data_IF_209730323262
#
_entry.id   IF_209730323262
#
_cell.length_a   1.000
_cell.length_b   1.000
_cell.length_c   1.000
_cell.angle_alpha   90.00
_cell.angle_beta   90.00
_cell.angle_gamma   90.00
#
_symmetry.space_group_name_H-M   'P 1'
#
loop_
_entity.id
_entity.type
_entity.pdbx_description
1 polymer ?
#
# COMPACT_ATOMS: atom_id res chain seq x y z
N UNK A 1 -34.63 16.58 24.64
CA UNK A 1 -35.70 15.21 23.58
C UNK A 1 -34.10 14.31 23.25
N UNK A 2 -33.88 13.39 23.73
CA UNK A 2 -32.88 12.52 23.07
C UNK A 2 -33.65 11.57 22.04
N UNK A 3 -33.05 11.64 20.74
CA UNK A 3 -33.18 9.77 19.63
C UNK A 3 -32.73 10.03 18.71
N UNK A 4 -31.82 9.50 18.54
CA UNK A 4 -30.67 9.71 17.13
C UNK A 4 -29.78 8.11 17.36
N UNK A 5 -30.11 6.58 17.23
CA UNK A 5 -30.02 5.81 16.85
C UNK A 5 -28.02 5.64 16.16
N UNK A 6 -26.84 5.00 17.50
CA UNK A 6 -26.01 4.35 16.71
C UNK A 6 -26.49 2.77 15.87
N UNK A 7 -26.41 2.99 14.82
CA UNK A 7 -26.22 1.96 14.21
C UNK A 7 -24.78 0.93 13.98
N UNK A 8 -24.98 0.18 15.04
CA UNK A 8 -23.62 -1.05 15.22
C UNK A 8 -23.92 -2.02 14.59
N UNK A 9 -23.25 -2.12 13.29
CA UNK A 9 -22.43 -3.00 12.90
C UNK A 9 -22.20 -4.28 13.66
N UNK A 10 -22.62 -5.19 14.44
CA UNK A 10 -22.30 -6.14 14.61
C UNK A 10 -21.88 -7.63 13.90
N UNK A 11 -20.76 -7.01 13.38
CA UNK A 11 -19.64 -8.16 12.99
C UNK A 11 -19.65 -9.52 13.72
N UNK A 12 -20.90 -10.61 13.34
CA UNK A 12 -21.02 -11.99 14.54
C UNK A 12 -19.97 -12.89 13.74
N UNK A 13 -18.85 -12.84 14.84
CA UNK A 13 -17.79 -13.99 14.52
C UNK A 13 -17.94 -14.87 14.57
N UNK A 14 -18.21 -15.54 12.95
CA UNK A 14 -18.92 -16.91 12.53
C UNK A 14 -17.44 -17.28 12.54
N UNK A 15 -16.73 -17.91 13.50
CA UNK A 15 -15.83 -19.24 13.38
C UNK A 15 -16.25 -20.12 12.10
N UNK A 16 -16.13 -19.90 10.55
CA UNK A 16 -16.15 -21.07 9.58
C UNK A 16 -14.65 -21.80 9.67
N UNK A 17 -15.01 -22.78 10.49
CA UNK A 17 -13.41 -23.79 9.65
C UNK A 17 -14.18 -24.00 8.59
N UNK A 18 -13.72 -23.83 7.71
CA UNK A 18 -13.70 -24.59 6.14
C UNK A 18 -13.25 -25.69 6.33
N UNK A 19 -13.77 -27.16 6.19
CA UNK A 19 -13.25 -27.97 6.32
C UNK A 19 -13.53 -28.15 4.40
N UNK A 20 -12.43 -28.52 3.44
CA UNK A 20 -12.61 -28.75 2.06
C UNK A 20 -12.13 -30.33 1.93
N UNK A 21 -13.10 -31.16 1.37
CA UNK A 21 -13.00 -32.34 1.28
C UNK A 21 -12.39 -32.72 0.30
N UNK A 22 -11.81 -34.37 0.25
CA UNK A 22 -10.56 -35.29 -0.57
C UNK A 22 -9.09 -35.45 -1.07
N UNK A 23 -8.98 -35.87 -0.27
CA UNK A 23 -7.86 -36.75 -0.75
C UNK A 23 -6.70 -36.84 -2.28
N UNK A 24 -5.72 -36.57 -1.78
CA UNK A 24 -4.20 -37.07 -2.67
C UNK A 24 -3.13 -37.51 -1.57
N UNK A 25 -2.55 -38.35 -1.28
CA UNK A 25 -1.36 -38.42 -0.32
C UNK A 25 -0.07 -37.85 -1.03
N UNK A 26 1.04 -37.38 -0.13
CA UNK A 26 1.96 -36.41 -0.22
C UNK A 26 3.05 -36.77 -0.62
N UNK A 27 4.07 -35.97 -1.37
CA UNK A 27 5.28 -36.11 -2.01
C UNK A 27 6.36 -34.93 -1.40
N UNK A 28 7.45 -35.08 -1.82
CA UNK A 28 8.00 -33.86 -0.83
C UNK A 28 7.69 -32.51 -1.84
N UNK A 29 7.16 -31.57 -0.69
CA UNK A 29 7.18 -30.08 -1.41
C UNK A 29 8.40 -28.93 -1.83
N UNK A 30 8.59 -28.48 -3.28
CA UNK A 30 9.28 -27.80 -3.28
C UNK A 30 8.68 -26.30 -2.36
N UNK A 31 9.95 -25.56 -1.97
CA UNK A 31 9.76 -24.29 -1.27
C UNK A 31 8.21 -23.25 -2.05
N UNK A 32 8.31 -23.33 -3.37
CA UNK A 32 7.85 -22.55 -4.67
C UNK A 32 6.29 -23.47 -4.38
N UNK A 33 5.70 -24.63 -4.39
CA UNK A 33 4.72 -25.21 -3.74
C UNK A 33 3.82 -24.82 -2.38
N UNK A 34 4.81 -25.05 -1.72
CA UNK A 34 4.70 -24.84 -0.54
C UNK A 34 4.36 -22.50 0.19
N UNK A 35 5.09 -22.13 -0.34
CA UNK A 35 4.76 -20.76 -0.66
C UNK A 35 3.54 -20.27 -1.47
N UNK A 36 3.12 -20.82 -2.41
CA UNK A 36 2.08 -20.79 -3.07
C UNK A 36 0.64 -21.28 -2.34
N UNK A 37 0.87 -22.62 -1.87
CA UNK A 37 -0.47 -22.97 -1.17
C UNK A 37 -0.38 -22.14 0.20
N UNK A 38 0.50 -21.54 1.02
CA UNK A 38 0.32 -20.84 1.81
C UNK A 38 -0.37 -18.95 1.47
N UNK A 39 0.15 -18.87 0.04
CA UNK A 39 -0.05 -17.22 -0.26
C UNK A 39 -1.93 -17.67 -0.36
N UNK A 40 -2.22 -19.05 -1.57
CA UNK A 40 -4.01 -19.15 -1.52
C UNK A 40 -4.50 -19.46 -0.68
N UNK A 41 -4.50 -19.89 0.54
CA UNK A 41 -5.06 -20.40 2.09
C UNK A 41 -4.93 -18.45 2.61
N UNK A 42 -4.28 -17.60 2.50
CA UNK A 42 -4.39 -16.35 2.88
C UNK A 42 -5.37 -15.59 2.13
N UNK A 43 -4.79 -15.75 0.66
CA UNK A 43 -6.01 -15.47 -0.31
C UNK A 43 -7.04 -15.34 0.01
N UNK A 44 -8.04 -16.77 -0.20
CA UNK A 44 -8.75 -17.26 0.30
C UNK A 44 -9.84 -16.87 1.82
N UNK A 45 -8.75 -16.85 2.56
CA UNK A 45 -9.35 -16.54 4.10
C UNK A 45 -9.46 -15.04 4.21
N UNK A 46 -8.66 -14.06 3.50
CA UNK A 46 -9.41 -12.73 3.74
C UNK A 46 -10.03 -12.04 2.28
N UNK A 47 -10.86 -13.47 1.70
CA UNK A 47 -12.22 -12.97 0.96
C UNK A 47 -11.44 -12.68 -0.42
N UNK A 48 -10.30 -12.97 -0.84
CA UNK A 48 -9.65 -11.97 -2.07
C UNK A 48 -9.66 -12.88 -3.50
N UNK A 49 -10.27 -14.08 -3.27
CA UNK A 49 -10.58 -15.22 -4.37
C UNK A 49 -11.42 -14.22 -5.80
N UNK A 50 -11.43 -14.06 -6.37
CA UNK A 50 -11.56 -13.35 -7.44
C UNK A 50 -13.06 -14.30 -8.45
N UNK A 51 -13.11 -15.79 -7.78
CA UNK A 51 -13.85 -16.62 -8.36
C UNK A 51 -15.48 -16.59 -7.41
N UNK A 52 -15.22 -16.35 -5.62
CA UNK A 52 -16.03 -16.15 -4.75
C UNK A 52 -16.46 -14.99 -4.54
N UNK A 53 -15.30 -13.95 -4.63
CA UNK A 53 -15.67 -12.46 -4.53
C UNK A 53 -15.64 -11.21 -6.01
N UNK A 54 -16.33 -11.00 -6.45
CA UNK A 54 -16.30 -10.77 -7.62
C UNK A 54 -15.94 -8.97 -7.55
N UNK A 55 -16.15 -8.67 -6.60
CA UNK A 55 -15.59 -6.99 -5.92
C UNK A 55 -13.96 -7.54 -5.78
N UNK A 56 -13.24 -8.46 -5.16
CA UNK A 56 -11.72 -8.42 -5.09
C UNK A 56 -11.30 -8.44 -6.86
N UNK A 57 -11.60 -8.09 -7.42
CA UNK A 57 -11.28 -7.69 -8.92
C UNK A 57 -10.59 -6.59 -9.08
N UNK A 58 -11.11 -5.90 -8.75
CA UNK A 58 -10.52 -4.29 -8.43
C UNK A 58 -9.20 -4.11 -7.55
N UNK A 59 -8.83 -5.22 -6.61
CA UNK A 59 -7.80 -5.65 -5.78
C UNK A 59 -6.00 -6.25 -5.90
N UNK A 60 -5.82 -6.50 -5.47
CA UNK A 60 -4.85 -7.27 -5.70
C UNK A 60 -3.75 -7.60 -4.49
N UNK A 61 -3.36 -8.25 -3.84
CA UNK A 61 -2.86 -9.21 -2.86
C UNK A 61 -1.53 -9.05 -2.72
N UNK A 62 -0.17 -8.50 -2.38
CA UNK A 62 1.13 -8.76 -2.30
C UNK A 62 1.30 -9.41 -0.59
N UNK A 63 2.02 -10.45 -0.94
CA UNK A 63 2.47 -10.51 0.26
C UNK A 63 3.78 -10.49 0.27
N UNK A 64 4.31 -10.37 1.20
CA UNK A 64 6.13 -9.91 1.15
C UNK A 64 7.00 -11.19 0.52
N UNK A 65 8.23 -10.79 0.75
CA UNK A 65 9.50 -11.85 0.55
C UNK A 65 9.99 -11.99 1.61
N UNK A 66 10.13 -10.44 2.28
CA UNK A 66 11.03 -10.04 3.51
C UNK A 66 10.31 -10.62 4.45
N UNK A 67 9.68 -11.55 5.02
CA UNK A 67 9.62 -12.11 6.42
C UNK A 67 8.48 -10.76 7.26
N UNK A 68 9.04 -10.20 7.55
CA UNK A 68 8.49 -9.01 8.36
C UNK A 68 9.63 -7.81 7.58
N UNK A 69 8.57 -6.89 7.01
CA UNK A 69 8.83 -5.59 6.28
C UNK A 69 9.47 -4.88 7.75
N UNK A 70 8.86 -4.63 8.68
CA UNK A 70 8.62 -3.89 9.30
C UNK A 70 8.20 -4.20 10.80
N UNK A 71 8.59 -4.62 11.75
CA UNK A 71 8.28 -4.84 13.06
C UNK A 71 7.44 -3.28 14.15
N UNK A 72 6.37 -4.19 14.40
CA UNK A 72 5.15 -2.74 14.59
C UNK A 72 5.90 -1.75 15.89
N UNK A 73 7.09 -2.19 16.04
CA UNK A 73 7.80 -0.88 16.95
C UNK A 73 8.74 -0.13 16.28
N UNK A 74 8.84 0.42 14.95
CA UNK A 74 9.14 1.00 14.00
C UNK A 74 8.26 1.29 13.01
N UNK A 75 7.84 3.13 14.28
CA UNK A 75 6.33 3.63 13.19
C UNK A 75 6.71 4.05 11.92
N UNK A 76 8.05 4.49 11.88
CA UNK A 76 8.65 5.14 10.87
C UNK A 76 8.87 4.61 9.22
N UNK A 77 9.15 3.06 9.88
CA UNK A 77 8.97 1.99 8.25
C UNK A 77 7.84 1.65 8.19
N UNK A 78 7.38 1.48 8.81
CA UNK A 78 5.59 1.26 8.97
C UNK A 78 4.84 2.32 7.78
N UNK A 79 5.29 3.84 8.33
CA UNK A 79 5.17 5.10 7.02
C UNK A 79 5.70 4.89 6.00
N UNK A 80 6.85 4.28 6.10
CA UNK A 80 7.78 4.63 4.75
C UNK A 80 6.80 3.30 3.66
N UNK A 81 6.84 2.27 4.30
CA UNK A 81 5.83 1.22 3.57
C UNK A 81 4.84 1.45 3.53
N UNK A 82 3.47 2.09 4.17
CA UNK A 82 2.39 2.68 3.56
C UNK A 82 2.69 3.63 2.93
N UNK A 83 3.71 4.22 2.07
CA UNK A 83 4.03 5.34 1.34
C UNK A 83 4.60 5.16 0.10
N UNK A 84 4.61 3.69 -0.22
CA UNK A 84 4.90 3.09 -1.19
C UNK A 84 4.01 2.22 -2.46
N UNK A 85 4.62 2.82 -4.11
CA UNK A 85 3.99 1.99 -4.98
C UNK A 85 4.69 0.53 -4.95
N UNK A 86 3.89 -0.66 -4.52
CA UNK A 86 4.32 -2.23 -4.57
C UNK A 86 4.42 -2.60 -6.04
N UNK A 87 5.03 -3.49 -5.82
CA UNK A 87 5.66 -3.99 -7.45
C UNK A 87 4.43 -5.35 -7.67
N UNK A 88 4.42 -5.62 -9.00
CA UNK A 88 3.38 -5.93 -9.39
C UNK A 88 3.95 -7.51 -9.51
N UNK A 89 3.84 -8.41 -8.31
CA UNK A 89 3.86 -9.14 -8.00
C UNK A 89 2.93 -9.75 -6.70
N UNK A 90 2.93 -11.37 -6.82
CA UNK A 90 2.12 -12.27 -5.93
C UNK A 90 2.92 -11.98 -4.66
N UNK A 91 4.07 -11.96 -4.24
CA UNK A 91 5.26 -11.82 -4.05
C UNK A 91 6.40 -10.38 -4.03
N UNK A 92 6.15 -9.56 -3.17
CA UNK A 92 6.92 -7.98 -3.37
C UNK A 92 8.08 -8.04 -2.50
N UNK A 93 9.62 -7.18 -2.77
CA UNK A 93 10.02 -6.74 -2.38
C UNK A 93 10.14 -5.42 -1.75
N UNK A 94 10.52 -5.38 -0.60
CA UNK A 94 10.08 -4.19 0.09
C UNK A 94 11.36 -3.32 0.06
N UNK A 95 12.22 -3.71 -0.27
CA UNK A 95 13.43 -2.98 0.22
C UNK A 95 13.71 -1.66 -1.47
N UNK A 96 13.25 -2.27 -2.29
CA UNK A 96 13.07 -1.34 -4.18
C UNK A 96 12.17 -0.70 -4.24
N UNK A 97 11.04 -0.19 -3.38
CA UNK A 97 10.05 0.26 -4.10
C UNK A 97 9.87 1.69 -4.01
N UNK A 98 9.63 1.89 -5.00
CA UNK A 98 9.23 3.18 -5.36
C UNK A 98 8.27 4.57 -4.13
N UNK A 99 8.85 5.33 -4.34
CA UNK A 99 7.66 6.43 -3.24
C UNK A 99 6.74 6.74 -3.90
N UNK A 100 5.58 6.88 -3.42
CA UNK A 100 4.09 7.04 -3.90
C UNK A 100 4.22 8.79 -3.82
N UNK A 101 4.51 9.01 -2.59
CA UNK A 101 4.18 10.60 -2.32
C UNK A 101 5.80 11.54 -3.65
N UNK A 102 7.13 10.81 -4.05
CA UNK A 102 7.64 11.36 -5.00
C UNK A 102 7.03 11.21 -6.58
N UNK A 103 5.88 9.94 -6.95
CA UNK A 103 5.36 9.91 -8.20
C UNK A 103 4.30 10.54 -7.87
N UNK A 104 3.43 10.92 -6.90
CA UNK A 104 2.62 11.79 -7.16
C UNK A 104 2.80 13.08 -7.16
N UNK A 105 3.81 13.55 -6.31
CA UNK A 105 4.51 15.27 -6.80
C UNK A 105 4.72 15.40 -8.35
N UNK A 106 5.35 14.42 -8.72
CA UNK A 106 5.80 14.58 -10.53
C UNK A 106 4.77 14.22 -11.02
N UNK A 107 3.65 13.67 -10.63
CA UNK A 107 2.78 13.75 -11.25
C UNK A 107 2.11 15.21 -11.29
N UNK A 108 1.53 15.64 -10.50
CA UNK A 108 1.20 16.96 -10.10
C UNK A 108 1.82 18.15 -10.94
N UNK A 109 2.97 18.12 -10.28
CA UNK A 109 4.00 18.95 -11.06
C UNK A 109 3.82 18.83 -12.84
N UNK A 110 3.73 17.33 -13.68
CA UNK A 110 4.05 17.21 -15.08
C UNK A 110 2.28 17.55 -15.63
N UNK A 111 1.33 17.30 -14.89
CA UNK A 111 0.16 17.32 -15.39
C UNK A 111 -0.79 18.48 -15.54
N UNK A 112 -1.37 18.07 -17.08
CA UNK A 112 -2.13 19.28 -17.67
C UNK A 112 -3.30 18.45 -18.08
N UNK A 113 -4.57 19.42 -17.41
CA UNK A 113 -5.86 18.93 -18.23
C UNK A 113 -6.25 19.56 -19.87
N UNK A 114 -7.82 18.67 -20.14
CA UNK A 114 -7.88 19.62 -21.56
C UNK A 114 -8.56 20.86 -21.37
N UNK A 115 -8.64 21.35 -22.37
CA UNK A 115 -9.58 22.90 -22.54
C UNK A 115 -10.54 21.93 -22.89
N UNK A 116 -11.73 23.01 -21.90
CA UNK A 116 -12.85 22.89 -21.95
C UNK A 116 -13.22 24.34 -22.30
N UNK A 117 -14.72 23.99 -22.87
CA UNK A 117 -15.60 25.88 -22.96
C UNK A 117 -15.89 26.05 -21.79
N UNK A 118 -16.18 27.13 -21.48
CA UNK A 118 -16.93 27.57 -20.53
C UNK A 118 -18.17 27.43 -20.94
N UNK A 119 -19.19 26.45 -20.18
CA UNK A 119 -20.58 26.34 -19.81
C UNK A 119 -21.38 27.44 -19.29
N UNK A 120 -22.13 27.87 -19.71
CA UNK A 120 -23.25 28.89 -18.59
C UNK A 120 -23.43 28.31 -17.02
N UNK A 121 -23.35 27.35 -16.76
CA UNK A 121 -22.95 26.78 -15.27
C UNK A 121 -21.47 27.21 -14.67
N UNK A 122 -20.73 26.74 -16.01
CA UNK A 122 -19.39 27.04 -14.94
C UNK A 122 -19.11 28.37 -15.14
N UNK A 123 -19.52 29.53 -15.73
CA UNK A 123 -19.43 31.23 -16.05
C UNK A 123 -20.52 31.37 -14.45
N UNK A 124 -21.60 30.98 -14.25
CA UNK A 124 -21.74 31.24 -13.51
C UNK A 124 -21.29 31.30 -12.16
N UNK A 125 -20.72 30.01 -11.82
CA UNK A 125 -20.44 29.20 -10.99
C UNK A 125 -18.86 30.14 -10.63
N UNK A 126 -18.22 30.61 -11.50
CA UNK A 126 -16.72 31.53 -11.95
C UNK A 126 -17.60 33.12 -10.99
N UNK A 127 -18.70 33.62 -11.83
CA UNK A 127 -19.17 34.68 -11.23
C UNK A 127 -19.56 34.76 -10.10
N UNK A 128 -19.81 33.67 -9.50
CA UNK A 128 -19.96 33.51 -7.93
C UNK A 128 -19.26 33.61 -6.52
N UNK A 129 -17.94 33.16 -7.79
CA UNK A 129 -16.56 33.29 -7.09
C UNK A 129 -15.79 34.65 -7.08
N UNK A 130 -15.83 35.03 -8.11
CA UNK A 130 -14.31 35.81 -8.78
C UNK A 130 -15.48 37.09 -9.42
N UNK A 131 -15.13 38.40 -9.19
CA UNK A 131 -16.07 39.66 -9.83
C UNK A 131 -15.20 40.55 -10.40
N UNK A 132 -14.88 40.78 -11.70
CA UNK A 132 -13.93 41.41 -12.26
C UNK A 132 -12.19 40.42 -12.24
N UNK A 133 -12.43 39.54 -11.94
CA UNK A 133 -11.19 38.51 -11.78
C UNK A 133 -10.60 38.89 -10.16
N UNK A 134 -11.52 39.22 -9.36
CA UNK A 134 -10.79 39.49 -7.95
C UNK A 134 -12.22 38.26 -7.40
N UNK A 135 -11.15 37.93 -5.95
CA UNK A 135 -12.44 37.52 -5.13
C UNK A 135 -13.51 38.03 -4.65
N UNK A 136 -14.98 37.38 -4.91
CA UNK A 136 -16.21 37.85 -4.25
C UNK A 136 -15.31 37.86 -2.29
N UNK A 137 -16.20 38.66 -1.97
CA UNK A 137 -16.37 38.38 -0.40
C UNK A 137 -16.66 37.08 0.02
N UNK A 138 -17.53 36.68 -0.41
CA UNK A 138 -17.79 35.41 0.04
C UNK A 138 -16.54 34.55 -0.43
N UNK A 139 -16.27 34.33 -1.49
CA UNK A 139 -14.83 33.65 -1.94
C UNK A 139 -13.64 33.66 -0.76
N UNK A 140 -13.41 34.75 -0.33
CA UNK A 140 -12.41 35.42 0.72
C UNK A 140 -12.20 34.84 2.02
N UNK A 141 -13.89 35.07 2.44
CA UNK A 141 -14.42 34.76 3.60
C UNK A 141 -14.17 32.80 3.77
N UNK A 142 -14.19 32.26 2.61
CA UNK A 142 -14.28 30.57 2.45
C UNK A 142 -12.66 30.60 2.32
N UNK A 143 -11.67 31.08 1.33
CA UNK A 143 -10.15 30.84 1.80
C UNK A 143 -9.44 31.69 3.32
N UNK A 144 -10.08 32.40 4.14
CA UNK A 144 -9.69 32.74 5.22
C UNK A 144 -9.90 31.32 6.16
N UNK A 145 -11.82 30.68 5.86
CA UNK A 145 -11.96 29.48 7.15
C UNK A 145 -10.64 28.01 6.50
N UNK A 146 -9.99 28.11 4.90
CA UNK A 146 -9.88 27.11 4.61
C UNK A 146 -7.93 27.26 5.30
N UNK A 147 -7.92 28.20 4.90
CA UNK A 147 -6.28 29.03 5.55
C UNK A 147 -6.56 28.35 7.20
N UNK A 148 -7.59 28.63 8.38
CA UNK A 148 -7.58 28.41 9.24
C UNK A 148 -7.91 26.92 10.06
N UNK A 149 -8.36 26.32 8.95
CA UNK A 149 -8.45 24.77 8.58
C UNK A 149 -7.04 23.97 8.50
N UNK A 150 -6.26 24.76 7.39
CA UNK A 150 -5.16 24.30 7.07
C UNK A 150 -4.03 24.44 8.15
N UNK A 151 -4.20 25.69 8.88
CA UNK A 151 -3.36 25.85 10.18
C UNK A 151 -3.55 24.52 11.21
N UNK A 152 -4.83 24.94 11.27
CA UNK A 152 -5.00 23.49 12.66
C UNK A 152 -4.67 22.22 12.26
N UNK A 153 -4.88 21.61 10.79
CA UNK A 153 -4.13 20.52 10.39
C UNK A 153 -2.79 20.56 10.73
N UNK A 154 -2.32 21.74 10.21
CA UNK A 154 -0.29 21.41 10.57
C UNK A 154 -0.80 21.65 12.06
N UNK A 155 -1.06 22.39 13.00
CA UNK A 155 -1.13 21.80 14.18
C UNK A 155 -1.62 20.25 15.12
N UNK A 156 -2.81 20.12 14.12
CA UNK A 156 -2.54 18.37 14.35
C UNK A 156 -1.57 17.46 14.21
N UNK A 157 -0.98 17.52 12.49
CA UNK A 157 -0.18 16.71 12.45
C UNK A 157 1.41 17.05 13.36
N UNK A 158 1.82 18.01 14.15
CA UNK A 158 2.77 18.23 14.50
C UNK A 158 2.44 18.41 15.96
N UNK A 159 1.48 17.85 16.54
CA UNK A 159 0.98 17.60 17.92
C UNK A 159 2.28 16.33 18.84
N UNK A 160 2.74 16.44 19.46
CA UNK A 160 3.80 15.68 20.34
C UNK A 160 2.53 14.27 20.93
N UNK A 161 1.78 15.17 21.87
CA UNK A 161 0.82 14.35 22.57
C UNK A 161 -0.37 13.91 22.18
N UNK A 162 -1.42 12.95 22.97
CA UNK A 162 -2.38 12.29 22.49
C UNK A 162 -3.66 14.00 22.63
N UNK A 163 -3.29 14.30 23.55
CA UNK A 163 -4.15 15.72 24.22
C UNK A 163 -4.17 16.88 23.07
N UNK A 164 -2.77 16.95 22.59
CA UNK A 164 -2.45 18.01 22.06
C UNK A 164 -3.31 17.60 20.58
N UNK A 165 -3.46 16.50 20.22
CA UNK A 165 -4.26 16.02 18.50
C UNK A 165 -5.63 16.20 18.95
N UNK A 166 -5.85 15.31 20.09
CA UNK A 166 -7.12 15.96 20.61
C UNK A 166 -7.61 17.33 20.41
N UNK A 167 -7.14 18.26 21.03
CA UNK A 167 -7.19 19.74 21.00
C UNK A 167 -7.35 19.91 19.72
N UNK A 168 -6.08 19.93 19.15
CA UNK A 168 -6.15 20.61 17.19
C UNK A 168 -7.58 20.12 16.83
N UNK A 169 -7.52 18.46 17.01
CA UNK A 169 -8.84 17.97 16.08
C UNK A 169 -10.44 18.58 16.42
N UNK A 170 -10.16 19.20 17.57
CA UNK A 170 -11.11 19.60 18.28
C UNK A 170 -10.83 21.40 17.73
N UNK A 171 -10.56 22.02 17.37
CA UNK A 171 -10.14 22.53 16.83
C UNK A 171 -10.24 22.78 15.42
N UNK A 172 -10.25 21.91 14.96
CA UNK A 172 -10.49 21.70 13.47
C UNK A 172 -12.04 21.27 12.93
N UNK A 173 -12.18 20.76 14.18
CA UNK A 173 -13.93 20.38 13.77
C UNK A 173 -15.27 21.74 14.04
N UNK A 174 -14.70 21.92 15.04
CA UNK A 174 -15.21 24.10 15.41
C UNK A 174 -14.95 24.78 14.10
N UNK A 175 -13.62 24.74 13.48
CA UNK A 175 -13.24 25.59 12.17
C UNK A 175 -14.20 25.13 10.97
N UNK A 176 -14.44 24.03 11.30
CA UNK A 176 -15.41 23.03 10.08
C UNK A 176 -16.94 23.68 10.08
N UNK A 177 -17.01 23.37 11.31
CA UNK A 177 -18.59 23.94 11.86
C UNK A 177 -18.60 25.55 11.40
N UNK A 178 -17.49 26.02 12.19
CA UNK A 178 -17.88 27.94 11.74
C UNK A 178 -18.10 27.95 10.25
N UNK A 179 -17.12 27.26 9.33
CA UNK A 179 -16.89 26.87 8.18
C UNK A 179 -18.17 26.83 7.10
N UNK A 180 -18.91 25.82 7.49
CA UNK A 180 -20.28 25.76 7.12
C UNK A 180 -21.33 26.33 7.27
N UNK A 181 -21.24 27.60 8.89
CA UNK A 181 -22.08 28.15 9.22
C UNK A 181 -21.77 29.40 8.16
N UNK A 182 -20.90 30.04 8.34
CA UNK A 182 -20.29 31.64 8.01
C UNK A 182 -19.34 31.26 6.89
N UNK A 183 -19.34 30.58 6.29
CA UNK A 183 -17.96 30.77 5.35
C UNK A 183 -18.56 30.19 4.03
N UNK A 184 -19.87 30.46 4.25
CA UNK A 184 -20.56 30.19 2.72
C UNK A 184 -20.14 28.96 2.34
N UNK A 185 -19.42 27.33 3.00
CA UNK A 185 -18.56 26.43 2.46
C UNK A 185 -19.81 25.46 1.43
N UNK A 186 -21.10 25.12 1.81
CA UNK A 186 -21.16 24.36 0.64
C UNK A 186 -21.84 25.23 -0.73
N UNK A 187 -21.99 26.60 -0.75
CA UNK A 187 -22.53 27.29 -2.08
C UNK A 187 -20.96 27.44 -2.38
N UNK A 188 -20.19 27.43 -1.86
CA UNK A 188 -18.29 28.02 -2.33
C UNK A 188 -17.68 26.56 -2.94
N UNK A 189 -18.19 25.25 -2.43
CA UNK A 189 -17.49 24.12 -2.95
C UNK A 189 -18.78 23.33 -3.79
N UNK A 190 -20.12 23.79 -4.05
CA UNK A 190 -20.91 23.54 -4.91
C UNK A 190 -20.26 24.06 -6.50
N UNK A 191 -19.85 25.45 -6.22
CA UNK A 191 -19.82 26.17 -7.39
C UNK A 191 -18.19 25.64 -7.85
N UNK A 192 -17.28 25.70 -6.39
CA UNK A 192 -16.08 25.27 -7.29
C UNK A 192 -16.14 23.23 -7.71
N UNK A 193 -17.37 22.68 -7.37
CA UNK A 193 -17.35 21.55 -8.16
C UNK A 193 -17.78 21.10 -9.23
N UNK A 194 -18.81 22.34 -9.64
CA UNK A 194 -19.12 22.41 -10.86
C UNK A 194 -18.00 23.08 -11.95
N UNK A 195 -17.13 23.72 -11.66
CA UNK A 195 -15.86 24.60 -12.53
C UNK A 195 -14.86 23.05 -12.22
N UNK A 196 -14.64 22.35 -11.26
CA UNK A 196 -13.62 21.48 -11.43
C UNK A 196 -14.30 20.02 -11.96
N UNK A 197 -15.62 19.99 -12.31
CA UNK A 197 -15.79 18.98 -13.36
C UNK A 197 -16.60 19.14 -14.31
N UNK A 198 -16.83 20.62 -14.90
CA UNK A 198 -16.87 20.96 -15.96
C UNK A 198 -16.02 21.28 -16.98
N UNK A 199 -14.87 22.02 -16.17
CA UNK A 199 -13.84 22.84 -16.45
C UNK A 199 -12.40 21.79 -16.86
N UNK A 200 -11.80 21.52 -15.92
CA UNK A 200 -10.66 19.98 -15.60
C UNK A 200 -10.80 20.08 -14.03
N UNK A 201 -11.19 19.05 -13.52
CA UNK A 201 -10.17 18.26 -12.15
C UNK A 201 -8.62 18.54 -12.28
N UNK A 202 -8.20 19.19 -12.97
CA UNK A 202 -6.16 18.83 -13.42
C UNK A 202 -6.08 20.08 -13.44
N UNK A 203 -6.87 21.48 -13.62
CA UNK A 203 -6.17 22.73 -13.60
C UNK A 203 -4.80 22.83 -12.45
N UNK A 204 -3.90 23.81 -13.11
CA UNK A 204 -3.06 23.82 -12.47
C UNK A 204 -3.22 24.79 -11.09
N UNK A 205 -4.03 25.58 -11.22
CA UNK A 205 -4.45 25.86 -9.64
C UNK A 205 -5.07 24.57 -8.68
N UNK A 206 -5.46 23.59 -9.16
CA UNK A 206 -6.06 22.30 -8.07
C UNK A 206 -4.45 21.68 -8.13
N UNK A 207 -3.74 21.51 -8.93
CA UNK A 207 -2.08 21.20 -9.15
C UNK A 207 -1.85 21.87 -7.61
N UNK A 208 -1.90 22.98 -8.06
CA UNK A 208 -0.88 23.74 -6.79
C UNK A 208 -1.41 23.62 -5.48
N UNK A 209 -2.54 23.50 -5.14
CA UNK A 209 -3.23 22.87 -4.20
C UNK A 209 -2.61 22.02 -3.72
N UNK A 210 -3.01 20.67 -4.23
CA UNK A 210 -2.68 19.34 -4.14
C UNK A 210 -1.24 19.27 -3.82
N UNK A 211 -0.32 19.94 -4.32
CA UNK A 211 1.44 20.30 -4.05
C UNK A 211 1.50 20.96 -2.70
N UNK A 212 0.10 22.23 -2.32
CA UNK A 212 1.02 22.78 -1.29
C UNK A 212 0.35 21.68 0.08
N UNK A 213 -0.84 21.16 0.06
CA UNK A 213 -1.49 19.78 0.70
C UNK A 213 0.17 19.19 1.26
N UNK A 214 0.61 18.23 0.07
CA UNK A 214 1.81 17.18 0.09
C UNK A 214 3.09 18.16 0.75
N UNK A 215 3.07 19.07 0.83
CA UNK A 215 4.77 19.85 1.41
C UNK A 215 3.94 20.12 2.42
N UNK A 216 2.88 20.15 2.98
CA UNK A 216 2.57 20.53 4.74
C UNK A 216 2.73 19.62 4.77
N UNK A 217 2.23 18.48 4.31
CA UNK A 217 2.48 16.82 5.32
C UNK A 217 3.98 16.55 5.58
N UNK A 218 4.64 16.94 4.25
CA UNK A 218 6.06 16.66 4.69
C UNK A 218 6.93 17.38 5.73
N UNK A 219 6.39 18.58 5.83
CA UNK A 219 7.10 19.31 7.36
C UNK A 219 6.36 18.99 8.47
N UNK A 220 5.04 18.53 8.43
CA UNK A 220 4.91 18.47 9.39
C UNK A 220 5.17 17.03 10.21
N UNK A 221 5.43 16.17 9.06
CA UNK A 221 6.41 14.97 9.43
C UNK A 221 7.96 15.20 10.04
N UNK A 222 8.21 15.91 9.90
CA UNK A 222 9.93 16.63 10.78
C UNK A 222 9.76 17.03 11.73
N UNK A 223 8.88 16.74 12.97
CA UNK A 223 8.66 17.40 14.26
C UNK A 223 8.69 16.38 14.99
N UNK A 224 9.25 15.14 14.83
CA UNK A 224 10.23 14.22 15.66
C UNK A 224 11.66 14.02 15.46
N UNK A 225 11.90 13.68 16.73
CA UNK A 225 13.81 13.89 16.92
C UNK A 225 14.39 12.93 16.00
N UNK A 226 15.05 13.06 14.80
CA UNK A 226 15.72 12.53 14.34
C UNK A 226 16.35 13.21 12.80
N UNK A 227 17.66 11.91 12.47
CA UNK A 227 18.66 12.64 11.47
C UNK A 227 18.28 13.36 10.36
N UNK A 228 19.62 14.30 10.71
CA UNK A 228 19.52 15.36 8.62
C UNK A 228 19.47 14.06 7.38
N UNK A 229 18.86 14.46 6.82
CA UNK A 229 19.44 13.71 5.32
C UNK A 229 18.15 12.46 5.02
N UNK A 230 17.96 12.13 5.83
CA UNK A 230 17.03 11.16 4.92
C UNK A 230 15.35 11.40 4.83
N UNK A 231 15.27 11.46 3.22
CA UNK A 231 13.81 11.53 2.53
C UNK A 231 13.01 10.61 3.18
N UNK A 232 11.69 11.64 4.34
CA UNK A 232 10.74 10.72 4.86
C UNK A 232 9.81 10.71 4.14
N UNK A 233 8.60 10.30 4.18
CA UNK A 233 7.67 9.96 3.63
C UNK A 233 6.10 10.90 4.26
N UNK A 234 5.32 11.59 3.80
CA UNK A 234 4.35 12.20 4.75
C UNK A 234 3.51 11.33 5.58
N UNK A 235 3.64 11.84 6.70
CA UNK A 235 2.63 10.78 7.64
C UNK A 235 1.53 10.33 7.29
N UNK A 236 1.27 8.86 7.53
CA UNK A 236 -0.15 8.19 6.76
C UNK A 236 -0.75 7.62 7.90
N UNK A 237 -2.10 7.54 8.29
CA UNK A 237 -2.70 6.90 8.83
C UNK A 237 -2.75 5.46 9.20
N UNK A 238 -2.37 4.43 9.91
CA UNK A 238 -3.45 3.24 10.01
C UNK A 238 -4.52 2.99 10.76
N UNK A 239 -5.37 2.29 10.39
CA UNK A 239 -6.08 1.57 11.43
C UNK A 239 -6.22 0.46 11.27
N UNK A 240 -6.24 -0.45 13.07
CA UNK A 240 -5.60 0.28 13.38
C UNK A 240 -4.83 1.38 14.07
N UNK A 241 -4.37 2.35 15.09
CA UNK A 241 -2.91 2.57 14.98
C UNK A 241 -2.13 1.28 15.80
N UNK A 242 -1.19 1.78 15.31
CA UNK A 242 0.29 0.63 15.87
C UNK A 242 0.08 0.03 16.77
N UNK A 243 -0.31 1.06 17.98
CA UNK A 243 0.08 0.65 19.38
C UNK A 243 -1.18 -0.58 20.01
N UNK A 244 -2.28 -0.45 19.18
CA UNK A 244 -3.74 -1.01 19.02
C UNK A 244 -3.65 -2.57 18.59
N UNK A 245 -2.26 -3.10 18.19
CA UNK A 245 -2.14 -4.00 16.90
C UNK A 245 -2.50 -5.47 17.60
N UNK A 246 -2.06 -5.21 18.85
CA UNK A 246 -2.19 -6.45 20.00
C UNK A 246 -3.44 -6.41 20.97
N UNK A 247 -4.64 -5.89 19.92
CA UNK A 247 -5.58 -5.64 20.52
C UNK A 247 -6.17 -7.37 20.00
N UNK A 248 -7.30 -8.56 21.01
CA UNK A 248 -7.38 -9.71 20.54
C UNK A 248 -8.60 -9.31 19.02
N UNK A 249 -9.27 -8.44 19.24
CA UNK A 249 -9.96 -8.22 18.14
C UNK A 249 -9.58 -8.05 16.74
N UNK A 250 -10.59 -9.06 15.66
CA UNK A 250 -10.07 -9.12 14.25
C UNK A 250 -9.20 -9.80 14.08
N UNK A 251 -8.42 -10.61 14.71
CA UNK A 251 -7.45 -11.59 14.43
C UNK A 251 -8.12 -12.91 13.62
N UNK A 252 -7.27 -13.58 12.59
CA UNK A 252 -8.00 -14.69 12.07
C UNK A 252 -6.93 -16.02 12.45
N UNK A 253 -7.02 -16.69 12.68
CA UNK A 253 -5.81 -17.90 12.89
C UNK A 253 -5.95 -18.59 11.50
N UNK A 254 -4.33 -18.63 10.91
CA UNK A 254 -3.84 -19.34 9.83
C UNK A 254 -3.28 -20.40 10.70
N UNK A 255 -3.49 -21.90 9.96
CA UNK A 255 -2.91 -23.12 10.25
C UNK A 255 -2.76 -24.36 9.06
N UNK A 256 -1.45 -24.70 9.10
CA UNK A 256 -1.26 -25.31 7.88
C UNK A 256 -0.41 -26.78 8.69
N UNK A 257 -1.17 -27.92 8.84
CA UNK A 257 0.19 -29.20 9.36
C UNK A 257 0.02 -30.55 8.31
N UNK A 258 1.04 -30.67 7.96
CA UNK A 258 0.95 -31.62 6.91
C UNK A 258 0.40 -33.22 7.24
N UNK A 259 -0.26 -33.47 8.71
CA UNK A 259 -0.73 -34.23 9.25
C UNK A 259 -2.33 -34.33 9.07
N UNK A 260 -2.57 -32.86 8.84
CA UNK A 260 -4.36 -32.60 8.58
C UNK A 260 -4.68 -32.46 7.46
N UNK A 261 -3.66 -31.76 6.88
CA UNK A 261 -4.93 -31.10 4.92
C UNK A 261 -4.35 -31.79 4.11
N UNK A 262 -5.66 -32.40 3.44
CA UNK A 262 -5.14 -32.82 1.94
C UNK A 262 -6.10 -31.38 0.79
N UNK A 263 -5.12 -31.20 -0.01
CA UNK A 263 -5.59 -29.93 -0.89
C UNK A 263 -5.72 -30.03 -2.29
N UNK A 264 -6.26 -30.25 -3.13
CA UNK A 264 -6.29 -29.81 -4.30
C UNK A 264 -5.42 -29.15 -5.32
N UNK A 265 -4.81 -29.56 -5.86
CA UNK A 265 -4.18 -28.58 -6.96
C UNK A 265 -4.33 -29.08 -8.29
N UNK A 266 -5.07 -28.32 -8.77
CA UNK A 266 -5.31 -28.03 -10.72
C UNK A 266 -4.85 -26.60 -10.91
N UNK A 267 -3.51 -26.14 -11.39
CA UNK A 267 -3.28 -24.71 -11.57
C UNK A 267 -3.33 -25.55 -13.70
N UNK A 268 -4.07 -24.18 -13.58
CA UNK A 268 -3.83 -23.95 -15.30
C UNK A 268 -3.28 -22.42 -15.12
N UNK A 269 -2.45 -22.13 -15.05
CA UNK A 269 -1.46 -20.85 -15.26
C UNK A 269 -1.10 -21.16 -16.62
N UNK A 270 -2.37 -20.37 -17.65
CA UNK A 270 -1.27 -19.68 -18.96
C UNK A 270 -0.49 -18.60 -18.69
N UNK A 271 0.24 -19.00 -18.00
CA UNK A 271 1.31 -17.41 -18.21
C UNK A 271 2.55 -18.13 -18.52
N UNK A 272 3.07 -18.26 -19.52
CA UNK A 272 4.38 -18.60 -20.18
C UNK A 272 5.11 -17.70 -20.14
N UNK A 273 5.75 -16.71 -19.37
CA UNK A 273 6.60 -16.39 -19.11
C UNK A 273 7.38 -16.64 -17.56
N UNK A 274 8.54 -17.10 -17.91
CA UNK A 274 9.57 -17.79 -16.80
C UNK A 274 9.39 -16.66 -15.83
N UNK A 275 9.45 -17.30 -14.70
CA UNK A 275 10.37 -16.42 -13.77
C UNK A 275 11.64 -16.21 -13.52
N UNK A 276 12.09 -15.68 -14.41
CA UNK A 276 13.51 -15.29 -14.44
C UNK A 276 14.00 -14.31 -13.63
N UNK A 277 14.93 -14.60 -12.73
CA UNK A 277 16.02 -14.12 -11.85
C UNK A 277 15.87 -13.70 -9.71
N UNK A 278 14.40 -14.42 -9.92
CA UNK A 278 14.33 -14.70 -8.09
C UNK A 278 14.73 -15.87 -7.73
N UNK A 279 16.02 -16.57 -6.86
CA UNK A 279 16.32 -17.16 -6.48
C UNK A 279 15.47 -17.58 -5.23
N UNK A 280 14.54 -18.37 -4.91
CA UNK A 280 13.25 -18.77 -4.38
C UNK A 280 14.00 -19.81 -3.90
N UNK A 281 15.11 -19.73 -2.76
CA UNK A 281 15.55 -20.63 -1.71
C UNK A 281 14.44 -20.17 -0.58
N UNK A 282 14.71 -21.02 -0.08
CA UNK A 282 13.03 -20.76 1.71
C UNK A 282 14.15 -19.65 2.16
N UNK A 283 15.74 -19.39 2.24
CA UNK A 283 16.22 -18.57 3.22
C UNK A 283 16.76 -17.80 1.92
N UNK A 284 16.54 -16.44 1.79
CA UNK A 284 16.94 -15.59 1.40
C UNK A 284 18.08 -14.44 2.02
N UNK A 285 19.05 -14.41 2.31
CA UNK A 285 20.02 -14.18 2.37
C UNK A 285 20.67 -13.29 2.01
N UNK A 286 19.68 -11.32 2.27
CA UNK A 286 20.55 -10.18 0.97
C UNK A 286 21.65 -9.16 1.96
N UNK A 287 22.57 -10.04 1.19
CA UNK A 287 23.93 -9.14 1.80
C UNK A 287 24.10 -8.36 1.29
N UNK A 288 23.64 -7.30 1.74
CA UNK A 288 24.40 -5.61 1.20
C UNK A 288 25.33 -5.02 2.28
N UNK A 289 26.38 -5.64 1.87
CA UNK A 289 27.93 -4.66 2.26
C UNK A 289 28.78 -4.86 1.08
N UNK A 290 28.81 -4.02 1.07
CA UNK A 290 29.78 -3.44 -0.99
C UNK A 290 31.02 -4.17 -0.77
N UNK A 291 30.95 -4.77 -2.00
CA UNK A 291 31.61 -5.30 -3.20
C UNK A 291 32.52 -7.07 -2.47
N UNK A 292 31.84 -7.80 -3.04
CA UNK A 292 32.10 -9.29 -2.97
C UNK A 292 31.13 -10.16 -2.88
N UNK A 293 30.74 -10.95 -3.35
CA UNK A 293 30.24 -12.43 -3.01
C UNK A 293 28.80 -12.46 -2.32
N UNK A 294 27.91 -11.86 -2.55
CA UNK A 294 26.27 -12.81 -1.91
C UNK A 294 26.49 -13.92 -2.28
N UNK A 295 26.64 -15.24 -1.22
CA UNK A 295 26.64 -16.64 -1.22
C UNK A 295 24.82 -16.99 -1.09
N UNK A 296 24.05 -16.97 -1.93
CA UNK A 296 23.05 -17.33 -1.97
C UNK A 296 22.47 -19.07 -1.58
N UNK A 297 22.27 -18.67 -0.18
CA UNK A 297 21.95 -20.82 -0.02
C UNK A 297 20.47 -21.24 -0.40
N UNK A 298 20.24 -21.96 -1.09
CA UNK A 298 18.89 -22.68 -1.77
C UNK A 298 18.69 -23.64 -0.84
N UNK A 299 17.82 -24.12 0.01
CA UNK A 299 16.91 -25.04 0.21
C UNK A 299 15.93 -25.66 -0.65
N UNK A 300 16.42 -27.27 -1.02
CA UNK A 300 15.96 -28.06 -2.24
C UNK A 300 14.92 -28.93 -2.26
N UNK A 301 14.70 -29.03 -0.48
CA UNK A 301 13.44 -30.07 -0.13
C UNK A 301 13.60 -30.10 1.09
N UNK A 302 12.06 -30.14 1.21
CA UNK A 302 11.71 -29.82 2.32
C UNK A 302 10.68 -31.44 2.85
N UNK A 303 10.94 -32.24 3.56
CA UNK A 303 10.29 -33.61 3.90
C UNK A 303 9.23 -33.49 4.46
N UNK A 304 8.94 -32.38 5.45
CA UNK A 304 7.42 -32.00 5.99
C UNK A 304 7.32 -31.09 6.64
N UNK A 305 6.20 -30.60 6.83
CA UNK A 305 6.15 -28.73 7.14
C UNK A 305 5.15 -28.63 7.46
N UNK A 306 4.72 -27.53 8.74
CA UNK A 306 3.67 -26.99 9.28
C UNK A 306 3.85 -25.61 9.78
N UNK A 307 2.77 -25.14 9.41
CA UNK A 307 2.96 -23.21 10.23
C UNK A 307 1.37 -22.71 10.92
N UNK A 308 1.36 -22.03 11.75
CA UNK A 308 0.54 -21.17 12.86
C UNK A 308 1.20 -19.87 12.58
N UNK A 309 -0.43 -18.81 12.22
CA UNK A 309 -0.02 -17.58 12.79
C UNK A 309 -1.44 -17.11 13.21
N UNK A 310 -1.33 -15.99 13.01
CA UNK A 310 -2.57 -14.89 12.96
C UNK A 310 -2.36 -13.86 12.34
N UNK A 311 -3.40 -13.69 11.53
CA UNK A 311 -3.49 -12.36 10.49
C UNK A 311 -4.81 -11.48 11.14
N UNK A 312 -4.17 -9.92 10.73
CA UNK A 312 -5.42 -9.38 11.14
C UNK A 312 -5.17 -8.02 9.60
N UNK A 313 -6.34 -7.26 9.22
CA UNK A 313 -5.69 -6.54 7.58
C UNK A 313 -5.81 -4.76 8.54
N UNK A 314 -5.16 -4.03 8.18
CA UNK A 314 -5.30 -2.76 8.79
C UNK A 314 -5.18 -1.70 7.69
N UNK A 315 -6.42 -1.11 7.34
CA UNK A 315 -6.03 0.29 6.85
C UNK A 315 -5.42 1.33 6.84
N UNK A 316 -5.13 1.84 5.50
CA UNK A 316 -4.06 3.05 5.03
C UNK A 316 -5.14 3.78 4.72
N UNK A 317 -5.39 5.55 5.36
CA UNK A 317 -5.38 6.58 5.07
C UNK A 317 -4.31 7.48 4.77
N UNK A 318 -4.22 8.63 3.76
CA UNK A 318 -3.46 9.24 3.54
C UNK A 318 -3.82 10.60 2.67
N UNK A 319 -4.38 11.33 4.41
CA UNK A 319 -4.67 13.01 4.05
C UNK A 319 -3.86 13.62 3.17
N UNK A 320 -2.94 13.51 2.67
CA UNK A 320 -2.05 14.31 1.53
C UNK A 320 -2.41 13.85 0.47
N UNK A 321 -2.85 12.70 -0.09
CA UNK A 321 -3.26 12.04 -1.08
C UNK A 321 -4.70 12.49 -1.92
N UNK A 322 -4.95 13.22 -2.81
CA UNK A 322 -5.68 13.40 -3.61
C UNK A 322 -5.80 12.08 -4.83
N UNK A 323 -6.45 10.93 -4.37
CA UNK A 323 -6.90 9.76 -4.90
C UNK A 323 -6.92 9.69 -6.54
N UNK A 324 -8.14 11.15 -6.60
CA UNK A 324 -8.19 11.43 -8.38
C UNK A 324 -7.51 11.28 -9.22
N UNK A 325 -6.15 11.23 -8.76
CA UNK A 325 -5.30 11.65 -10.04
C UNK A 325 -4.75 10.66 -9.80
N UNK A 326 -5.16 9.18 -9.83
CA UNK A 326 -5.12 7.83 -9.80
C UNK A 326 -6.11 6.89 -10.59
N UNK A 327 -7.69 8.00 -10.23
CA UNK A 327 -8.90 7.33 -10.44
C UNK A 327 -9.66 7.49 -11.75
N UNK A 328 -9.30 8.95 -11.66
CA UNK A 328 -10.34 9.43 -13.07
C UNK A 328 -9.74 9.26 -14.65
N UNK A 329 -9.80 8.12 -14.97
CA UNK A 329 -9.23 8.38 -16.76
C UNK A 329 -9.41 9.23 -17.74
N UNK A 330 -8.71 9.73 -18.59
CA UNK A 330 -9.21 10.79 -19.56
C UNK A 330 -9.43 11.70 -19.72
N UNK A 331 -8.78 12.28 -17.86
CA UNK A 331 -8.95 13.82 -17.10
C UNK A 331 -7.83 15.01 -17.51
N UNK A 332 -6.58 13.88 -18.01
CA UNK A 332 -5.20 14.52 -17.88
C UNK A 332 -4.16 13.83 -18.34
N UNK A 333 -3.05 14.74 -18.83
CA UNK A 333 -2.04 13.96 -19.45
C UNK A 333 -0.39 14.47 -18.89
N UNK A 334 0.39 14.47 -19.61
CA UNK A 334 1.49 15.14 -19.60
C UNK A 334 1.63 16.19 -19.56
N UNK A 335 2.59 17.44 -19.11
CA UNK A 335 3.33 18.58 -20.19
C UNK A 335 4.61 17.74 -21.23
N UNK A 336 4.64 18.80 -22.05
CA UNK A 336 5.69 18.13 -22.91
C UNK A 336 6.88 18.48 -21.94
N UNK A 337 7.95 17.60 -22.34
CA UNK A 337 9.35 18.34 -21.21
C UNK A 337 10.32 17.71 -21.84
N UNK A 338 11.30 18.24 -22.47
CA UNK A 338 12.30 17.51 -23.23
C UNK A 338 13.62 16.79 -22.63
N UNK A 339 13.22 16.42 -21.84
CA UNK A 339 13.87 14.75 -21.09
C UNK A 339 13.12 13.52 -20.90
N UNK A 340 12.08 13.75 -21.80
CA UNK A 340 10.74 12.73 -21.64
C UNK A 340 10.61 12.56 -23.26
N UNK A 341 11.09 11.87 -23.69
CA UNK A 341 11.57 11.08 -25.23
C UNK A 341 10.46 9.78 -25.55
N UNK A 342 9.50 9.56 -24.70
CA UNK A 342 8.01 8.51 -25.08
C UNK A 342 7.38 9.02 -23.82
N UNK A 343 5.56 8.73 -24.30
CA UNK A 343 4.79 8.90 -23.51
C UNK A 343 4.82 7.83 -22.01
N UNK A 344 5.51 8.35 -21.28
CA UNK A 344 5.67 7.57 -19.98
C UNK A 344 3.88 7.62 -19.23
N UNK A 345 3.54 6.38 -19.10
CA UNK A 345 2.43 6.03 -18.28
C UNK A 345 2.91 5.78 -16.70
N UNK A 346 2.06 5.77 -15.54
CA UNK A 346 1.80 5.47 -14.59
C UNK A 346 1.50 4.12 -14.40
N UNK A 347 0.17 3.85 -15.32
CA UNK A 347 0.10 2.63 -15.05
C UNK A 347 -0.61 2.13 -16.38
N UNK A 348 -0.79 0.88 -16.92
CA UNK A 348 -1.33 0.15 -18.41
C UNK A 348 -2.67 0.10 -18.03
N UNK A 349 -2.86 0.09 -16.58
CA UNK A 349 -4.02 -0.90 -16.16
C UNK A 349 -3.59 -2.50 -16.12
N UNK A 350 -4.63 -2.98 -15.96
CA UNK A 350 -4.57 -4.61 -15.93
C UNK A 350 -4.83 -5.33 -17.40
N UNK A 351 -3.99 -6.29 -17.56
CA UNK A 351 -4.35 -7.16 -18.31
C UNK A 351 -5.49 -7.69 -18.71
N UNK A 352 -5.36 -8.90 -19.97
CA UNK A 352 -7.07 -9.45 -20.25
C UNK A 352 -7.34 -10.49 -19.20
N UNK A 353 -6.10 -10.90 -18.42
CA UNK A 353 -6.47 -11.79 -17.09
C UNK A 353 -6.49 -10.99 -15.72
N UNK A 354 -6.91 -9.87 -15.91
CA UNK A 354 -7.11 -8.41 -14.62
C UNK A 354 -5.78 -8.81 -14.10
N UNK A 355 -5.05 -8.76 -14.68
CA UNK A 355 -3.68 -8.55 -13.34
C UNK A 355 -2.62 -7.56 -14.08
N UNK A 356 -2.78 -6.47 -12.66
CA UNK A 356 -1.68 -5.60 -13.04
C UNK A 356 0.06 -5.64 -13.89
N UNK A 357 -0.31 -4.84 -14.46
CA UNK A 357 1.19 -4.17 -15.35
C UNK A 357 2.22 -3.33 -15.05
N UNK A 358 3.10 -3.80 -15.35
CA UNK A 358 4.39 -2.93 -15.46
C UNK A 358 4.78 -1.78 -16.82
N UNK A 359 4.38 -0.44 -16.73
CA UNK A 359 4.20 0.35 -17.84
C UNK A 359 5.32 -0.48 -18.87
N UNK A 360 5.58 -0.20 -19.84
CA UNK A 360 6.78 -0.30 -20.97
C UNK A 360 7.48 0.87 -20.70
N UNK A 361 7.16 1.73 -21.01
CA UNK A 361 7.51 3.62 -20.66
C UNK A 361 6.74 4.14 -19.61
N UNK A 362 7.67 4.74 -18.81
CA UNK A 362 7.37 5.27 -17.34
C UNK A 362 8.39 6.37 -16.92
N UNK A 363 8.98 6.46 -17.22
CA UNK A 363 9.97 7.19 -17.17
C UNK A 363 9.61 8.99 -17.48
N UNK A 364 9.13 9.95 -16.43
CA UNK A 364 9.26 11.24 -17.08
C UNK A 364 10.00 12.54 -16.25
N UNK A 365 10.73 13.13 -17.29
CA UNK A 365 11.91 14.10 -16.50
C UNK A 365 13.25 13.10 -15.91
N UNK A 366 13.26 12.24 -16.51
CA UNK A 366 14.31 11.67 -15.83
C UNK A 366 13.79 10.22 -15.27
N UNK A 367 12.43 10.71 -14.37
CA UNK A 367 12.69 10.08 -13.18
C UNK A 367 11.36 8.81 -13.09
N UNK A 368 11.46 7.68 -12.84
CA UNK A 368 10.22 6.75 -12.75
C UNK A 368 8.92 7.17 -11.99
N UNK A 369 7.99 7.48 -12.65
CA UNK A 369 6.14 7.53 -12.27
C UNK A 369 5.40 6.31 -12.28
N UNK A 370 6.14 5.15 -12.43
CA UNK A 370 4.96 4.00 -12.34
C UNK A 370 4.58 3.63 -10.97
N UNK A 371 3.16 3.34 -10.80
CA UNK A 371 2.54 2.86 -9.66
C UNK A 371 1.26 2.18 -9.67
N UNK A 372 1.82 1.06 -10.49
CA UNK A 372 0.11 0.45 -11.21
C UNK A 372 -0.77 -0.21 -9.88
N UNK A 373 -0.36 -0.42 -8.69
CA UNK A 373 -0.34 -0.35 -7.94
C UNK A 373 -0.43 0.91 -6.41
N UNK A 374 -1.97 1.44 -5.59
CA UNK A 374 -1.66 1.99 -4.29
C UNK A 374 -2.07 0.89 -3.41
N UNK A 375 -1.57 0.55 -2.55
CA UNK A 375 -1.77 -0.16 -1.03
C UNK A 375 -3.03 0.79 -0.09
N UNK A 376 -4.12 0.28 -0.28
CA UNK A 376 -5.00 0.25 0.85
C UNK A 376 -5.24 0.17 2.16
N UNK A 377 -4.23 -1.41 2.09
CA UNK A 377 -4.42 -1.74 3.59
C UNK A 377 -3.40 -2.95 3.15
N UNK A 378 -2.63 -2.72 5.06
CA UNK A 378 -1.81 -4.04 5.26
C UNK A 378 -1.82 -4.98 5.70
N UNK A 379 -1.15 -6.32 5.46
CA UNK A 379 -1.42 -7.03 6.38
C UNK A 379 -0.75 -7.41 7.19
N UNK A 380 -1.23 -7.33 8.69
CA UNK A 380 -0.13 -8.02 9.46
C UNK A 380 -0.48 -9.30 10.33
N UNK A 381 0.72 -9.90 10.35
CA UNK A 381 0.84 -11.26 10.89
C UNK A 381 1.55 -11.19 12.60
N UNK A 382 0.94 -12.18 13.40
CA UNK A 382 1.73 -12.27 14.74
C UNK A 382 1.27 -13.81 15.61
N UNK A 383 2.14 -14.11 16.23
CA UNK A 383 2.57 -15.72 16.61
C UNK A 383 2.61 -16.56 15.72
N UNK A 384 3.47 -15.81 15.14
CA UNK A 384 4.28 -16.85 13.74
C UNK A 384 5.08 -17.79 14.24
N UNK A 385 4.55 -19.26 14.06
CA UNK A 385 5.64 -20.33 14.55
C UNK A 385 5.55 -21.45 12.86
N UNK A 386 6.18 -21.59 12.86
CA UNK A 386 6.78 -22.93 11.30
C UNK A 386 7.37 -24.13 11.87
N UNK A 387 6.97 -25.17 11.46
CA UNK A 387 7.79 -26.55 12.20
C UNK A 387 8.35 -27.14 10.56
N UNK A 388 9.56 -27.36 10.72
CA UNK A 388 10.27 -28.18 9.15
C UNK A 388 10.63 -29.45 9.67
N UNK A 389 10.60 -30.13 8.33
CA UNK A 389 11.73 -31.32 8.61
C UNK A 389 12.08 -31.38 7.50
N UNK A 390 13.49 -31.00 7.45
CA UNK A 390 14.46 -31.17 6.33
C UNK A 390 16.06 -31.16 6.35
N UNK A 391 16.94 -31.32 5.99
CA UNK A 391 18.26 -32.03 5.93
C UNK A 391 18.81 -30.97 7.22
N UNK A 392 20.12 -32.16 7.99
CA UNK A 392 20.61 -31.25 8.51
C UNK A 392 21.30 -29.98 8.21
N UNK A 393 22.10 -29.63 7.22
CA UNK A 393 22.38 -28.85 6.03
C UNK A 393 21.83 -27.75 5.91
N UNK A 394 20.30 -27.98 5.87
CA UNK A 394 19.28 -26.96 5.43
C UNK A 394 19.20 -26.02 6.68
N UNK A 395 18.86 -27.42 7.70
CA UNK A 395 18.74 -26.77 9.13
C UNK A 395 19.89 -25.11 9.64
N UNK A 396 21.03 -25.57 9.48
CA UNK A 396 22.02 -24.95 9.59
C UNK A 396 22.36 -23.70 9.10
N UNK A 397 22.15 -24.07 7.72
CA UNK A 397 21.46 -22.22 6.65
C UNK A 397 20.28 -21.69 7.67
N UNK A 398 19.22 -22.04 7.92
CA UNK A 398 18.15 -21.27 8.44
C UNK A 398 18.71 -20.73 9.59
N UNK A 399 19.05 -21.51 10.54
CA UNK A 399 19.33 -21.37 11.53
C UNK A 399 20.90 -20.09 11.41
N UNK A 400 21.19 -20.36 10.75
CA UNK A 400 23.18 -19.18 10.39
C UNK A 400 22.22 -17.94 9.67
N UNK A 401 21.40 -18.41 8.65
CA UNK A 401 20.43 -16.86 8.11
C UNK A 401 19.53 -15.88 9.39
N UNK A 402 18.86 -16.70 10.42
CA UNK A 402 18.48 -15.48 11.42
C UNK A 402 19.29 -14.83 12.11
N UNK A 403 20.74 -15.50 12.28
CA UNK A 403 21.79 -15.16 13.17
C UNK A 403 22.77 -14.12 12.69
N UNK A 404 22.70 -13.96 11.04
CA UNK A 404 23.37 -12.63 10.75
C UNK A 404 22.85 -11.36 10.43
N UNK A 405 23.64 -10.32 11.07
CA UNK A 405 22.95 -9.05 11.11
C UNK A 405 22.41 -8.33 9.65
N UNK A 406 22.18 -8.75 8.45
CA UNK A 406 22.34 -8.65 7.65
C UNK A 406 21.28 -9.79 7.07
N UNK A 407 19.91 -9.31 7.56
CA UNK A 407 18.64 -9.46 7.55
C UNK A 407 17.85 -10.50 6.54
N UNK A 408 18.16 -12.33 6.84
CA UNK A 408 17.43 -13.08 6.25
C UNK A 408 16.08 -12.94 6.70
N UNK A 409 15.06 -13.55 5.48
CA UNK A 409 13.87 -13.72 5.41
C UNK A 409 13.39 -14.75 5.51
N UNK A 410 12.22 -15.62 5.96
CA UNK A 410 12.03 -17.20 5.58
C UNK A 410 10.78 -16.90 5.48
N UNK A 411 10.70 -17.13 3.88
CA UNK A 411 9.13 -17.76 3.25
C UNK A 411 8.31 -15.84 3.73
N UNK A 412 8.49 -14.97 3.59
CA UNK A 412 8.01 -13.47 3.66
C UNK A 412 7.11 -13.80 4.63
N UNK A 413 7.30 -14.37 5.67
CA UNK A 413 6.74 -14.12 7.03
C UNK A 413 7.51 -14.43 8.42
N UNK A 414 8.78 -15.00 8.28
CA UNK A 414 9.62 -15.16 9.09
C UNK A 414 11.04 -14.03 8.90
N UNK A 415 11.36 -13.29 9.89
CA UNK A 415 12.23 -12.02 9.60
C UNK A 415 12.44 -11.06 9.03
N UNK A 416 13.70 -10.38 8.39
CA UNK A 416 13.35 -9.07 7.92
C UNK A 416 13.99 -7.89 8.86
N UNK A 417 14.66 -6.88 8.55
CA UNK A 417 15.19 -6.02 9.72
C UNK A 417 16.54 -6.38 9.66
N UNK A 418 17.68 -5.15 10.24
CA UNK A 418 18.83 -5.47 10.83
C UNK A 418 19.31 -6.26 11.94
N UNK A 419 18.48 -7.30 12.46
CA UNK A 419 18.41 -7.79 13.82
C UNK A 419 17.46 -9.20 13.51
N UNK A 420 17.89 -9.99 14.49
CA UNK A 420 17.12 -11.55 14.56
C UNK A 420 15.45 -11.27 14.91
N UNK A 421 14.95 -11.09 14.42
CA UNK A 421 13.49 -11.01 14.97
C UNK A 421 12.97 -12.34 15.06
N UNK A 422 13.60 -13.49 14.68
CA UNK A 422 13.31 -15.07 15.15
C UNK A 422 14.03 -15.79 16.30
N UNK A 423 13.35 -17.32 16.27
CA UNK A 423 14.48 -18.29 17.13
C UNK A 423 14.10 -19.29 16.51
N UNK A 424 15.41 -20.50 16.56
CA UNK A 424 14.89 -21.34 16.29
C UNK A 424 15.43 -22.99 16.64
N UNK A 425 14.36 -23.90 17.21
CA UNK A 425 14.57 -25.21 18.23
C UNK A 425 14.39 -26.31 17.56
N UNK A 426 15.53 -27.26 18.13
CA UNK A 426 15.28 -28.42 17.35
C UNK A 426 14.23 -28.91 17.89
N UNK A 427 13.47 -29.97 17.46
CA UNK A 427 12.13 -30.78 18.09
C UNK A 427 12.89 -31.73 18.35
N UNK A 428 13.41 -32.74 16.84
CA UNK A 428 14.05 -34.30 17.05
C UNK A 428 15.10 -34.21 15.67
N UNK A 429 15.79 -35.07 15.97
CA UNK A 429 16.63 -35.27 14.76
C UNK A 429 16.84 -37.31 14.70
N UNK A 430 16.61 -37.44 13.43
CA UNK A 430 16.46 -39.08 13.09
C UNK A 430 17.71 -38.49 11.59
N UNK A 431 18.83 -39.80 11.66
CA UNK A 431 19.77 -39.14 10.97
C UNK A 431 20.47 -37.93 10.59
N UNK A 432 20.42 -37.62 9.06
CA UNK A 432 20.61 -36.21 8.21
C UNK A 432 19.07 -35.74 8.34
N UNK A 433 18.03 -35.99 9.11
CA UNK A 433 16.91 -35.40 8.61
C UNK A 433 16.98 -35.01 10.47
N UNK A 434 16.57 -33.19 9.91
CA UNK A 434 16.34 -32.42 11.17
C UNK A 434 14.67 -32.03 11.68
N UNK A 435 13.93 -32.25 12.56
CA UNK A 435 12.55 -31.52 12.47
C UNK A 435 12.80 -30.35 13.51
N UNK A 436 12.32 -28.75 13.27
CA UNK A 436 12.60 -28.22 13.84
C UNK A 436 12.00 -27.03 14.09
N UNK A 437 11.86 -26.25 15.15
CA UNK A 437 10.43 -25.06 14.81
C UNK A 437 11.21 -23.34 14.71
N UNK A 438 10.70 -22.75 14.34
CA UNK A 438 10.59 -21.31 13.83
C UNK A 438 9.96 -20.59 14.53
N UNK A 439 10.46 -19.69 14.85
CA UNK A 439 9.33 -18.93 16.05
C UNK A 439 9.40 -17.20 15.74
N UNK A 440 8.84 -16.36 15.37
CA UNK A 440 8.58 -15.06 15.36
C UNK A 440 7.79 -14.32 16.59
N UNK A 441 8.21 -14.13 17.60
CA UNK A 441 7.01 -13.53 18.49
C UNK A 441 6.08 -12.06 18.18
N UNK A 442 7.14 -11.17 17.46
CA UNK A 442 6.45 -10.35 16.74
C UNK A 442 5.74 -9.81 15.92
N UNK A 443 4.69 -8.89 16.23
CA UNK A 443 3.43 -8.62 14.97
C UNK A 443 4.51 -7.75 14.03
N UNK A 444 4.20 -8.07 12.60
CA UNK A 444 4.85 -7.96 11.79
C UNK A 444 4.01 -7.32 10.53
N UNK A 445 4.43 -6.26 9.28
CA UNK A 445 3.97 -6.52 8.27
C UNK A 445 3.98 -7.52 7.30
N UNK A 446 3.68 -8.40 6.51
CA UNK A 446 3.64 -9.54 5.88
C UNK A 446 2.97 -9.38 4.29
N UNK A 447 2.55 -8.08 4.18
CA UNK A 447 1.50 -8.09 2.47
C UNK A 447 0.88 -6.57 2.56
N UNK A 448 0.83 -6.46 1.72
CA UNK A 448 -0.59 -5.44 1.53
C UNK A 448 -1.64 -5.67 0.42
N UNK A 449 -2.61 -5.28 0.66
CA UNK A 449 -4.06 -5.23 -0.15
C UNK A 449 -3.50 -3.62 -1.19
N UNK A 450 -3.96 -4.10 -2.21
CA UNK A 450 -3.86 -2.63 -3.30
C UNK A 450 -4.73 -2.77 -4.31
N UNK A 451 -5.31 -1.34 -4.73
CA UNK A 451 -6.39 -1.33 -5.42
C UNK A 451 -5.39 -0.77 -6.74
N UNK A 452 -6.02 -1.81 -7.90
CA UNK A 452 -5.44 -2.31 -9.22
C UNK A 452 -5.61 -0.63 -9.82
N UNK A 453 -4.64 -0.06 -10.51
CA UNK A 453 -5.43 1.42 -11.16
C UNK A 453 -5.58 0.73 -12.70
N UNK A 454 -6.23 1.87 -13.03
CA UNK A 454 -6.27 2.06 -14.80
C UNK A 454 -5.40 2.43 -15.04
N UNK A 455 -5.61 2.08 -16.87
CA UNK A 455 -4.56 3.06 -17.72
C UNK A 455 -4.68 4.18 -16.95
N UNK A 456 -3.31 5.26 -16.72
CA UNK A 456 -3.31 6.38 -16.72
C UNK A 456 -1.84 7.12 -16.84
N UNK A 457 -1.46 7.97 -17.20
CA UNK A 457 -2.61 9.07 -18.00
C UNK A 457 -2.93 8.08 -19.47
N UNK A 458 -4.36 8.52 -19.58
CA UNK A 458 -4.59 7.93 -21.26
C UNK A 458 -5.78 9.24 -21.39
N UNK A 459 -5.46 10.58 -22.04
CA UNK A 459 -5.63 11.28 -22.52
C UNK A 459 -7.26 11.17 -23.56
N UNK A 460 -8.68 11.76 -23.59
CA UNK A 460 -9.17 11.76 -24.39
C UNK A 460 -8.40 12.62 -26.06
N UNK A 461 -8.43 11.72 -26.94
CA UNK A 461 -7.69 12.35 -28.03
C UNK A 461 -8.99 13.19 -28.63
N UNK A 462 -10.18 13.17 -28.32
CA UNK A 462 -11.39 14.33 -28.77
C UNK A 462 -11.71 15.48 -28.10
N UNK A 463 -10.94 15.89 -26.93
CA UNK A 463 -10.78 16.82 -26.12
C UNK A 463 -10.08 17.49 -26.81
N UNK A 464 -10.20 18.94 -26.87
CA UNK A 464 -9.39 20.04 -26.80
C UNK A 464 -7.67 19.98 -26.04
N UNK A 465 -6.83 20.18 -25.94
CA UNK A 465 -5.85 20.14 -24.98
C UNK A 465 -4.70 21.32 -25.30
N UNK A 466 -4.13 21.86 -24.05
CA UNK A 466 -3.32 23.16 -24.01
C UNK A 466 -1.82 22.34 -25.00
N UNK A 467 -1.41 23.14 -25.69
CA UNK A 467 -0.26 22.79 -26.98
C UNK A 467 0.97 22.84 -26.43
N UNK A 468 1.42 22.57 -24.85
CA UNK A 468 1.87 22.08 -23.99
C UNK A 468 1.93 20.41 -23.84
N UNK A 469 0.20 20.44 -23.81
CA UNK A 469 0.49 18.67 -23.76
C UNK A 469 0.36 17.92 -24.23
N UNK A 470 1.28 16.67 -23.88
CA UNK A 470 2.05 15.32 -23.94
C UNK A 470 0.53 14.61 -25.33
N UNK A 471 0.89 14.14 -26.43
CA UNK A 471 -0.11 12.84 -26.28
C UNK A 471 0.61 11.27 -26.78
N UNK A 472 0.09 10.55 -26.47
CA UNK A 472 0.34 9.04 -26.87
C UNK A 472 0.91 8.23 -28.08
#
# INVERSE_FOLDING_TARGET
MNNGTKSLLTCSAAIFCLMVDSAHAKGPYTPQQALHNMYDQIRTLLGYDPVDNPGARSTWLGLSYIGDAVASNDPQKINDLANTCPEVSPLTNFTSLERLDSVYERMIKGMVGPNRPETPEVKAAKESLFSNGANTPKYTTYLGFQQQHDEALRTYLQAATANDRVTASQRMALILQNWQVSGDKIDVEGALFRIKTQQSAFSDATNLHRLNVLDIARQASWASTEVAGAFRSPVSEVSPPVGNWQDADGWVKVLYSEDSSTMNYTASNSSSKGFAGLGLGFVNIVGTTGGGNSSQSRVTKIDAMSYTFEIKVITIRRPWLDSEVFSVPLGWTWRTNPNTTAFPRVSDGPNADDLPVVPAKYTYDNAAVHCPLIPTAMVIARNRVLTLTSSRSTYDEVNRAGSQSVGGSFMGIFGGGQTKTWTTTVINTSGDNMTYKIEAPGTGVIGFISTKLKRLPDPNLNDSWPSNAMKP
#
